data_IF_026454244670
#
_entry.id   IF_026454244670
#
_cell.length_a   1.000
_cell.length_b   1.000
_cell.length_c   1.000
_cell.angle_alpha   90.00
_cell.angle_beta   90.00
_cell.angle_gamma   90.00
#
_symmetry.space_group_name_H-M   'P 1'
#
loop_
_entity.id
_entity.type
_entity.pdbx_description
1 polymer ?
#
# COMPACT_ATOMS: atom_id res chain seq x y z
N UNK A 1 6.69 12.21 -3.27
CA UNK A 1 7.91 12.82 -2.77
C UNK A 1 8.14 12.72 -1.10
N UNK A 2 8.70 12.13 -1.08
CA UNK A 2 8.95 12.16 0.56
C UNK A 2 8.54 13.43 1.81
N UNK A 3 8.77 14.49 1.45
CA UNK A 3 8.37 15.88 2.06
C UNK A 3 6.98 15.70 1.75
N UNK A 4 6.19 15.82 0.79
CA UNK A 4 4.60 15.82 1.38
C UNK A 4 4.29 14.29 1.80
N UNK A 5 4.86 13.46 1.67
CA UNK A 5 3.99 12.23 2.45
C UNK A 5 4.25 12.69 3.77
N UNK A 6 5.40 12.68 4.68
CA UNK A 6 5.63 13.37 6.03
C UNK A 6 4.75 14.02 6.50
N UNK A 7 4.82 15.67 5.40
CA UNK A 7 3.53 16.86 5.57
C UNK A 7 2.11 16.00 5.86
N UNK A 8 1.61 15.00 4.95
CA UNK A 8 0.25 14.72 5.46
C UNK A 8 0.11 13.83 6.66
N UNK A 9 1.30 12.52 7.02
CA UNK A 9 1.11 12.19 8.15
C UNK A 9 1.11 13.16 9.46
N UNK A 10 1.74 14.04 9.05
CA UNK A 10 1.62 15.11 10.71
C UNK A 10 0.84 15.68 11.13
N UNK A 11 -0.04 15.71 10.19
CA UNK A 11 -1.72 16.53 9.85
C UNK A 11 -2.67 15.30 9.98
N UNK A 12 -2.70 14.37 9.28
CA UNK A 12 -3.02 12.77 9.93
C UNK A 12 -2.76 12.54 11.66
N UNK A 13 -1.64 12.06 12.32
CA UNK A 13 -1.24 12.39 13.55
C UNK A 13 -1.89 13.12 14.55
N UNK A 14 -2.30 14.11 14.36
CA UNK A 14 -3.10 15.37 14.50
C UNK A 14 -4.24 15.03 14.94
N UNK A 15 -4.81 14.80 13.48
CA UNK A 15 -6.44 14.92 13.94
C UNK A 15 -7.37 13.26 13.64
N UNK A 16 -6.52 12.43 12.88
CA UNK A 16 -7.21 11.23 12.49
C UNK A 16 -6.93 10.48 13.70
N UNK A 17 -8.16 9.45 13.67
CA UNK A 17 -8.22 8.37 14.71
C UNK A 17 -7.29 6.78 14.23
N UNK A 18 -7.48 6.61 13.08
CA UNK A 18 -7.32 5.31 12.55
C UNK A 18 -6.15 5.67 10.93
N UNK A 19 -4.70 5.20 11.16
CA UNK A 19 -4.38 5.78 10.29
C UNK A 19 -3.29 4.22 10.05
N UNK A 20 -2.85 3.77 8.64
CA UNK A 20 -2.17 2.95 8.35
C UNK A 20 -1.16 3.24 7.87
N UNK A 21 0.14 3.04 8.11
CA UNK A 21 1.24 3.58 7.26
C UNK A 21 1.95 2.75 6.74
N UNK A 22 2.42 2.63 5.60
CA UNK A 22 3.16 1.97 4.34
C UNK A 22 4.63 2.48 4.39
N UNK A 23 5.59 2.55 4.63
CA UNK A 23 6.96 3.68 4.44
C UNK A 23 7.73 2.54 3.75
N UNK A 24 8.63 2.72 2.61
CA UNK A 24 8.94 1.92 1.71
C UNK A 24 10.55 1.98 2.46
N UNK A 25 10.77 2.49 3.36
CA UNK A 25 11.90 2.49 3.81
C UNK A 25 12.30 1.41 5.14
N UNK A 26 11.40 1.18 5.66
CA UNK A 26 10.87 0.60 7.20
C UNK A 26 10.65 -0.87 6.06
N UNK A 27 10.33 -1.26 4.64
CA UNK A 27 10.49 -2.47 3.76
C UNK A 27 11.61 -2.57 2.98
N UNK A 28 13.04 -2.26 3.74
CA UNK A 28 13.50 -2.39 3.12
C UNK A 28 14.58 -1.88 1.89
N UNK A 29 13.93 -0.54 1.29
CA UNK A 29 14.42 0.23 0.01
C UNK A 29 15.54 0.88 0.62
N UNK A 30 16.21 1.02 1.60
CA UNK A 30 17.42 1.34 2.25
C UNK A 30 18.32 0.37 1.64
N UNK A 31 18.22 -0.79 1.44
CA UNK A 31 19.45 -2.00 0.89
C UNK A 31 19.62 -1.77 -0.88
N UNK A 32 18.73 -0.47 -1.53
CA UNK A 32 19.51 -0.77 -2.67
C UNK A 32 19.79 1.07 -3.00
N UNK A 33 20.59 1.41 -4.08
CA UNK A 33 21.18 1.92 -3.78
C UNK A 33 20.58 3.52 -3.95
N UNK A 34 20.71 4.53 -3.82
CA UNK A 34 20.05 5.87 -3.56
C UNK A 34 19.98 6.41 -4.58
N UNK A 35 21.02 6.36 -6.20
CA UNK A 35 21.27 6.67 -7.00
C UNK A 35 19.71 6.22 -7.88
N UNK A 36 18.67 5.04 -7.30
CA UNK A 36 18.18 4.40 -8.17
C UNK A 36 16.61 3.99 -6.63
N UNK A 37 17.07 3.88 -6.03
CA UNK A 37 16.19 3.82 -5.45
C UNK A 37 15.05 3.85 -4.82
N UNK A 38 14.25 5.02 -5.56
CA UNK A 38 13.18 5.99 -5.67
C UNK A 38 12.31 5.01 -6.93
N UNK A 39 12.92 4.32 -8.14
CA UNK A 39 12.06 3.75 -9.04
C UNK A 39 11.83 2.76 -7.96
N UNK A 40 12.08 1.90 -7.26
CA UNK A 40 11.72 0.45 -6.78
C UNK A 40 10.48 0.86 -5.58
N UNK A 41 10.57 1.89 -5.04
CA UNK A 41 9.30 2.20 -4.28
C UNK A 41 7.86 2.35 -4.37
N UNK A 42 7.48 2.12 -5.66
CA UNK A 42 5.91 1.62 -6.15
C UNK A 42 6.23 -0.18 -6.26
N UNK A 43 6.98 -0.77 -6.52
CA UNK A 43 7.28 -2.00 -6.43
C UNK A 43 6.99 -2.43 -5.04
N UNK A 44 7.90 -2.32 -3.96
CA UNK A 44 7.98 -2.54 -2.68
C UNK A 44 6.15 -2.59 -2.09
N UNK A 45 5.71 -1.36 -2.26
CA UNK A 45 4.57 -0.77 -1.86
C UNK A 45 3.54 -1.45 -2.41
N UNK A 46 2.96 -2.10 -4.03
CA UNK A 46 2.79 -3.17 -4.31
C UNK A 46 2.70 -4.30 -3.65
N UNK A 47 4.01 -4.98 -3.75
CA UNK A 47 4.05 -6.49 -2.76
C UNK A 47 3.84 -5.98 -1.67
N UNK A 48 3.51 -5.07 -0.43
CA UNK A 48 3.41 -5.03 0.81
C UNK A 48 1.50 -4.94 0.69
N UNK A 49 1.13 -3.95 -0.01
CA UNK A 49 -0.16 -4.03 -0.37
C UNK A 49 -1.03 -4.88 -1.21
N UNK A 50 -0.34 -6.29 -1.54
CA UNK A 50 -0.64 -7.05 -2.28
C UNK A 50 -0.58 -8.60 -0.97
N UNK A 51 0.18 -8.29 0.12
CA UNK A 51 0.09 -9.44 2.02
C UNK A 51 -1.06 -8.54 2.33
N UNK A 52 -1.08 -6.98 2.40
CA UNK A 52 -2.29 -6.10 3.42
C UNK A 52 -3.72 -6.95 2.44
N UNK A 53 -4.32 -6.79 1.26
CA UNK A 53 -5.18 -6.55 0.77
C UNK A 53 -5.47 -8.48 0.97
N UNK A 54 -4.33 -9.37 0.84
CA UNK A 54 -5.09 -10.72 0.86
C UNK A 54 -5.27 -11.00 2.50
N UNK A 55 -4.40 -10.31 3.78
CA UNK A 55 -5.29 -11.15 4.92
C UNK A 55 -6.28 -10.22 5.28
N UNK A 56 -6.78 -8.91 4.56
CA UNK A 56 -7.88 -8.36 4.65
C UNK A 56 -9.17 -9.35 3.92
N UNK A 57 -8.96 -9.83 2.49
CA UNK A 57 -9.55 -10.69 1.78
C UNK A 57 -10.40 -11.76 2.85
N UNK A 58 -9.07 -12.30 3.66
CA UNK A 58 -9.61 -13.70 4.97
C UNK A 58 -10.22 -13.09 6.23
N UNK A 59 -9.97 -11.93 6.88
CA UNK A 59 -10.84 -10.65 8.26
C UNK A 59 -12.02 -11.08 7.58
N UNK A 60 -12.08 -10.59 5.62
CA UNK A 60 -13.67 -9.82 5.36
C UNK A 60 -14.33 -11.30 5.37
N UNK A 61 -14.22 -12.39 5.04
CA UNK A 61 -14.26 -13.82 3.96
C UNK A 61 -14.95 -13.53 2.62
N UNK A 62 -13.95 -12.56 2.06
CA UNK A 62 -14.53 -11.84 0.66
C UNK A 62 -13.05 -11.96 -0.04
N UNK A 63 -13.26 -13.71 -0.91
CA UNK A 63 -11.87 -13.90 -1.86
C UNK A 63 -11.43 -12.59 -2.71
N UNK A 64 -10.49 -12.27 -2.95
CA UNK A 64 -9.92 -11.62 -4.27
C UNK A 64 -10.53 -11.82 -5.40
N UNK A 65 -10.52 -13.15 -5.64
CA UNK A 65 -11.06 -13.41 -7.11
C UNK A 65 -12.63 -12.99 -7.67
N UNK A 66 -13.55 -12.59 -6.08
CA UNK A 66 -14.37 -12.61 -6.17
C UNK A 66 -15.79 -11.01 -7.44
N UNK A 67 -16.05 -11.84 -8.04
CA UNK A 67 -16.87 -10.53 -8.90
C UNK A 67 -18.09 -10.37 -9.25
N UNK A 68 -19.14 -9.58 -9.10
CA UNK A 68 -20.47 -9.27 -9.40
C UNK A 68 -20.75 -9.29 -11.15
N UNK A 69 -19.53 -8.69 -11.48
CA UNK A 69 -19.74 -8.31 -13.39
C UNK A 69 -18.72 -8.69 -14.26
N UNK A 70 -17.48 -8.36 -13.67
CA UNK A 70 -16.34 -8.37 -14.55
C UNK A 70 -16.42 -9.58 -14.75
N UNK A 71 -15.82 -9.99 -16.23
CA UNK A 71 -16.01 -11.09 -16.64
C UNK A 71 -17.85 -12.54 -16.44
N UNK A 72 -18.49 -12.04 -15.99
CA UNK A 72 -19.88 -12.72 -16.18
C UNK A 72 -20.67 -11.96 -17.03
N UNK A 73 -20.88 -11.04 -17.22
CA UNK A 73 -21.56 -10.01 -18.27
C UNK A 73 -21.15 -9.57 -19.70
N UNK A 74 -21.81 -9.42 -20.64
CA UNK A 74 -21.39 -8.29 -21.91
C UNK A 74 -21.82 -7.05 -21.27
N UNK A 75 -20.89 -6.41 -21.21
CA UNK A 75 -21.09 -5.02 -20.76
C UNK A 75 -19.85 -4.13 -21.63
#
# INVERSE_FOLDING_TARGET
TRPLDQRALDFLNRFAEKVIILDAKELGLETIDDKVSEFFNPLLMGAALGCYSYELSIARKHPLSCRRYMWKLQY
#
